data_IF_415882813096
#
_entry.id   IF_415882813096
#
_cell.length_a   1.000
_cell.length_b   1.000
_cell.length_c   1.000
_cell.angle_alpha   90.00
_cell.angle_beta   90.00
_cell.angle_gamma   90.00
#
_symmetry.space_group_name_H-M   'P 1'
#
loop_
_entity.id
_entity.type
_entity.pdbx_description
1 polymer ?
#
# COMPACT_ATOMS: atom_id res chain seq x y z
N UNK A 1 10.27 25.44 0.75
CA UNK A 1 9.04 24.89 -0.79
C UNK A 1 10.21 24.33 -1.54
N UNK A 2 9.93 23.71 -2.23
CA UNK A 2 10.92 23.58 -3.84
C UNK A 2 9.99 23.90 -4.42
N UNK A 3 10.59 24.81 -5.19
CA UNK A 3 9.87 25.86 -6.51
C UNK A 3 9.90 25.31 -7.33
N UNK A 4 8.84 24.42 -7.99
CA UNK A 4 8.50 23.54 -9.23
C UNK A 4 9.12 25.01 -10.42
N UNK A 5 9.72 24.49 -11.41
CA UNK A 5 9.85 25.47 -12.42
C UNK A 5 9.64 25.69 -13.51
N UNK A 6 9.07 27.13 -13.69
CA UNK A 6 8.34 27.15 -15.38
C UNK A 6 9.10 26.89 -16.66
N UNK A 7 8.09 26.38 -17.41
CA UNK A 7 9.20 26.34 -18.84
C UNK A 7 8.39 27.29 -19.82
N UNK A 8 9.34 28.01 -20.25
CA UNK A 8 8.63 29.26 -20.74
C UNK A 8 9.58 28.24 -22.60
N UNK A 9 8.50 28.94 -23.67
CA UNK A 9 8.96 28.32 -24.86
C UNK A 9 8.49 29.55 -25.87
N UNK A 10 9.60 30.21 -26.19
CA UNK A 10 9.09 31.56 -27.13
C UNK A 10 10.63 31.09 -28.40
N UNK A 11 9.93 31.98 -29.91
CA UNK A 11 11.34 31.43 -30.80
C UNK A 11 12.49 33.05 -30.65
N UNK A 12 11.78 34.11 -30.03
CA UNK A 12 12.80 34.88 -30.10
C UNK A 12 13.33 35.31 -28.80
N UNK A 13 15.50 35.58 -28.80
CA UNK A 13 15.74 35.19 -28.01
C UNK A 13 15.67 36.40 -26.50
N UNK A 14 15.14 37.74 -27.09
CA UNK A 14 15.21 39.20 -26.42
C UNK A 14 14.35 38.95 -25.40
N UNK A 15 12.91 37.97 -25.70
CA UNK A 15 11.39 37.82 -25.05
C UNK A 15 11.90 37.05 -24.12
N UNK A 16 12.61 35.99 -24.57
CA UNK A 16 12.76 34.53 -23.50
C UNK A 16 13.38 35.48 -22.13
N UNK A 17 14.75 36.17 -22.69
CA UNK A 17 15.34 36.45 -21.49
C UNK A 17 14.80 37.94 -20.53
N UNK A 18 13.90 38.36 -21.58
CA UNK A 18 13.08 39.34 -20.33
C UNK A 18 12.18 38.38 -19.71
N UNK A 19 11.42 37.35 -20.19
CA UNK A 19 10.25 36.69 -19.77
C UNK A 19 11.35 36.09 -18.40
N UNK A 20 12.29 35.66 -18.24
CA UNK A 20 13.57 34.48 -17.30
C UNK A 20 13.99 35.62 -16.19
N UNK A 21 14.40 37.08 -16.50
CA UNK A 21 14.25 38.06 -15.89
C UNK A 21 13.36 38.30 -15.16
N UNK A 22 12.33 38.91 -15.54
CA UNK A 22 11.07 39.12 -15.02
C UNK A 22 10.08 37.98 -14.06
N UNK A 23 10.28 36.77 -14.31
CA UNK A 23 9.91 35.96 -13.07
C UNK A 23 11.00 35.34 -12.48
N UNK A 24 12.14 35.83 -12.29
CA UNK A 24 13.29 35.58 -11.52
C UNK A 24 13.51 36.59 -10.44
N UNK A 25 13.02 37.92 -10.71
CA UNK A 25 12.53 39.18 -9.64
C UNK A 25 11.51 38.93 -8.99
N UNK A 26 10.68 38.01 -9.55
CA UNK A 26 9.42 37.61 -8.19
C UNK A 26 9.79 36.26 -7.56
N UNK A 27 11.06 35.90 -8.20
CA UNK A 27 11.23 34.92 -7.43
C UNK A 27 10.65 33.46 -7.74
N UNK A 28 10.35 33.56 -9.08
CA UNK A 28 9.87 31.81 -9.87
C UNK A 28 11.25 31.47 -10.73
N UNK A 29 10.96 29.83 -9.94
CA UNK A 29 12.78 29.57 -10.96
C UNK A 29 12.07 29.10 -12.33
N UNK A 30 12.40 29.57 -13.78
CA UNK A 30 11.85 28.83 -14.95
C UNK A 30 13.08 28.41 -15.89
N UNK A 31 12.81 28.00 -16.34
CA UNK A 31 13.92 27.63 -17.64
C UNK A 31 13.20 28.04 -19.22
N UNK A 32 14.10 28.78 -19.93
CA UNK A 32 13.78 29.02 -21.49
C UNK A 32 14.12 27.93 -22.39
N UNK A 33 13.45 27.75 -23.55
CA UNK A 33 13.96 27.08 -24.94
C UNK A 33 13.05 27.73 -26.10
N UNK A 34 13.75 27.55 -27.08
CA UNK A 34 13.61 27.98 -27.86
C UNK A 34 12.38 27.51 -29.03
N UNK A 35 12.03 26.57 -29.24
CA UNK A 35 10.85 25.51 -29.86
C UNK A 35 10.24 24.56 -29.06
N UNK A 36 8.93 24.30 -29.43
CA UNK A 36 8.02 23.21 -28.88
C UNK A 36 9.07 22.01 -28.81
N UNK A 37 9.96 21.23 -29.89
CA UNK A 37 11.05 20.24 -29.91
C UNK A 37 12.00 20.34 -28.79
N UNK A 38 12.73 21.38 -28.66
CA UNK A 38 13.35 21.40 -27.12
C UNK A 38 12.49 21.44 -25.66
N UNK A 39 11.07 22.25 -26.02
CA UNK A 39 10.54 21.71 -25.03
C UNK A 39 9.98 20.59 -23.98
N UNK A 40 9.74 19.58 -24.90
CA UNK A 40 8.99 18.41 -24.99
C UNK A 40 10.45 17.43 -24.83
N UNK A 41 11.65 17.72 -25.72
CA UNK A 41 12.82 17.15 -25.09
C UNK A 41 13.16 17.40 -23.19
N UNK A 42 12.99 18.69 -23.40
CA UNK A 42 13.41 19.27 -21.72
C UNK A 42 12.42 18.39 -20.89
N UNK A 43 10.85 18.46 -20.97
CA UNK A 43 10.03 17.67 -20.39
C UNK A 43 10.16 16.54 -19.94
N UNK A 44 10.62 16.00 -20.69
CA UNK A 44 11.02 14.10 -20.10
C UNK A 44 11.89 13.99 -19.64
N UNK A 45 12.97 14.87 -19.15
CA UNK A 45 14.02 15.02 -18.42
C UNK A 45 13.96 15.48 -17.03
N UNK A 46 12.79 16.28 -16.88
CA UNK A 46 12.43 17.32 -16.09
C UNK A 46 10.64 17.18 -15.96
N UNK A 47 9.99 17.44 -14.75
CA UNK A 47 8.82 17.69 -14.39
C UNK A 47 8.63 19.74 -14.34
N UNK A 48 7.75 20.03 -15.62
CA UNK A 48 7.41 21.47 -15.13
C UNK A 48 5.88 21.51 -14.97
N UNK A 49 5.09 21.91 -13.78
CA UNK A 49 3.93 22.29 -13.64
C UNK A 49 3.21 22.79 -14.07
N UNK A 50 4.21 24.17 -14.58
CA UNK A 50 3.24 25.26 -15.71
C UNK A 50 4.50 25.73 -16.99
N UNK A 51 3.92 25.75 -18.25
CA UNK A 51 4.21 25.53 -19.46
C UNK A 51 3.97 27.02 -20.35
N UNK A 52 4.55 28.42 -20.41
CA UNK A 52 4.17 29.25 -20.88
C UNK A 52 4.76 29.23 -22.67
N UNK A 53 3.89 29.24 -23.25
CA UNK A 53 4.14 28.96 -25.31
C UNK A 53 3.89 30.20 -25.79
N UNK A 54 4.78 30.94 -26.87
CA UNK A 54 4.35 31.65 -27.20
C UNK A 54 3.41 30.67 -28.77
N UNK A 55 2.27 31.52 -29.40
CA UNK A 55 1.80 31.19 -30.31
C UNK A 55 2.13 30.62 -31.51
N UNK A 56 3.16 31.79 -32.00
CA UNK A 56 3.99 31.72 -33.25
C UNK A 56 5.78 31.39 -32.82
N UNK A 57 5.27 30.29 -33.51
CA UNK A 57 7.28 29.83 -33.64
C UNK A 57 7.39 29.29 -34.91
N UNK A 58 8.54 29.65 -35.78
CA UNK A 58 9.02 29.20 -36.90
C UNK A 58 9.19 27.58 -36.99
N UNK A 59 9.15 26.60 -38.01
CA UNK A 59 9.00 25.79 -37.81
C UNK A 59 8.29 24.98 -38.29
N UNK A 60 7.70 25.22 -38.59
CA UNK A 60 5.92 24.90 -38.68
C UNK A 60 4.98 23.94 -37.56
N UNK A 61 5.59 24.08 -36.19
CA UNK A 61 4.66 23.46 -35.20
C UNK A 61 3.97 24.92 -34.47
N UNK A 62 2.84 25.10 -34.04
CA UNK A 62 2.42 26.45 -33.62
C UNK A 62 2.52 25.89 -31.71
N UNK A 63 1.99 26.93 -31.50
CA UNK A 63 1.91 26.96 -29.66
C UNK A 63 0.74 26.15 -29.24
N UNK A 64 -0.07 26.12 -30.18
CA UNK A 64 -1.35 25.02 -30.02
C UNK A 64 -0.78 23.78 -30.25
N UNK A 65 0.20 23.27 -31.28
CA UNK A 65 0.45 22.04 -31.35
C UNK A 65 1.35 21.65 -30.59
N UNK A 66 2.23 22.34 -29.75
CA UNK A 66 2.57 21.88 -28.66
C UNK A 66 1.69 21.85 -27.48
N UNK A 67 0.87 22.74 -27.17
CA UNK A 67 0.23 22.31 -25.95
C UNK A 67 -0.81 21.28 -26.31
N UNK A 68 -1.19 20.50 -27.31
CA UNK A 68 -1.91 19.48 -27.63
C UNK A 68 -0.83 18.19 -27.33
N UNK A 69 0.27 18.22 -27.76
CA UNK A 69 0.74 17.39 -27.72
C UNK A 69 1.27 17.14 -26.11
N UNK A 70 2.09 18.18 -26.08
CA UNK A 70 2.09 18.32 -23.33
C UNK A 70 0.66 17.30 -23.22
N UNK A 71 -0.58 17.99 -23.33
CA UNK A 71 -1.95 17.53 -23.16
C UNK A 71 -1.96 16.12 -22.93
N UNK A 72 -1.59 15.06 -24.18
CA UNK A 72 -1.28 13.62 -24.06
C UNK A 72 0.05 13.33 -23.56
N UNK A 73 1.48 13.86 -23.50
CA UNK A 73 2.49 13.23 -23.01
C UNK A 73 2.28 13.18 -21.57
N UNK A 74 2.45 15.14 -20.64
CA UNK A 74 2.44 15.53 -19.21
C UNK A 74 0.90 16.00 -18.65
N UNK A 75 0.04 15.19 -18.58
CA UNK A 75 -1.65 15.23 -18.55
C UNK A 75 -1.83 16.52 -17.40
N UNK A 76 -0.71 16.57 -16.26
CA UNK A 76 -0.64 17.34 -15.43
C UNK A 76 -0.18 18.64 -15.38
N UNK A 77 0.43 18.67 -16.47
CA UNK A 77 1.72 20.55 -16.91
C UNK A 77 0.19 21.30 -17.17
N UNK A 78 0.29 22.31 -16.82
CA UNK A 78 -0.87 23.36 -17.72
C UNK A 78 -0.36 24.45 -18.04
N UNK A 79 -0.82 24.52 -19.08
CA UNK A 79 0.04 25.58 -20.50
C UNK A 79 -0.85 26.66 -20.48
N UNK A 80 0.20 28.03 -20.61
CA UNK A 80 -0.58 29.12 -20.51
C UNK A 80 -0.03 30.16 -22.39
N UNK A 81 -0.77 29.76 -23.10
CA UNK A 81 -0.99 30.67 -24.00
C UNK A 81 -0.27 31.93 -24.23
N UNK A 82 0.60 32.70 -24.77
CA UNK A 82 1.04 33.71 -25.19
C UNK A 82 1.03 34.26 -26.29
N UNK A 83 0.02 35.32 -26.95
CA UNK A 83 -0.19 35.60 -28.43
C UNK A 83 -0.06 37.15 -28.12
N UNK A 84 0.18 37.57 -29.68
CA UNK A 84 0.17 39.21 -30.01
C UNK A 84 -1.54 39.05 -30.41
N UNK A 85 -2.23 38.35 -30.91
CA UNK A 85 -3.40 38.42 -31.39
C UNK A 85 -4.23 37.32 -30.68
N UNK A 86 -5.05 37.76 -29.78
CA UNK A 86 -6.04 37.24 -29.23
C UNK A 86 -7.61 37.51 -29.73
N UNK A 87 -7.99 36.86 -30.70
CA UNK A 87 -9.21 36.79 -31.10
C UNK A 87 -9.97 35.91 -30.16
N UNK A 88 -11.33 35.86 -30.40
CA UNK A 88 -12.33 34.91 -29.99
C UNK A 88 -11.99 33.85 -30.72
N UNK A 89 -11.92 33.55 -31.86
CA UNK A 89 -11.41 32.35 -32.35
C UNK A 89 -10.21 31.40 -31.98
N UNK A 90 -9.50 32.37 -31.87
CA UNK A 90 -8.12 32.07 -31.14
C UNK A 90 -7.78 31.10 -30.22
N UNK A 91 -8.42 31.97 -29.14
CA UNK A 91 -9.03 32.17 -27.82
C UNK A 91 -9.89 30.71 -27.30
N UNK A 92 -10.65 30.58 -28.11
CA UNK A 92 -11.82 29.51 -28.13
C UNK A 92 -10.67 27.80 -28.39
N UNK A 93 -9.95 28.26 -29.58
CA UNK A 93 -9.06 27.24 -30.13
C UNK A 93 -8.19 26.64 -29.20
N UNK A 94 -7.78 27.95 -28.35
CA UNK A 94 -6.20 27.36 -27.77
C UNK A 94 -7.14 26.63 -26.03
N UNK A 95 -8.12 27.13 -25.28
CA UNK A 95 -9.54 26.35 -24.70
C UNK A 95 -9.21 25.06 -25.23
N UNK A 96 -9.78 24.14 -26.41
CA UNK A 96 -10.23 23.56 -26.65
C UNK A 96 -8.84 22.15 -27.29
N UNK A 97 -7.82 22.81 -27.64
CA UNK A 97 -6.43 22.16 -27.66
C UNK A 97 -6.12 21.62 -26.11
N UNK A 98 -6.42 22.84 -24.60
CA UNK A 98 -5.78 22.34 -23.10
C UNK A 98 -5.08 23.56 -22.88
N UNK A 99 -5.58 24.15 -23.21
CA UNK A 99 -4.68 25.41 -23.01
C UNK A 99 -5.18 25.78 -21.61
N UNK A 100 -4.54 25.95 -20.55
CA UNK A 100 -5.11 26.41 -18.84
C UNK A 100 -5.63 27.79 -19.24
N UNK A 101 -4.86 28.63 -20.03
CA UNK A 101 -5.55 30.27 -19.59
C UNK A 101 -4.24 30.67 -20.96
N UNK A 102 -4.68 31.66 -21.50
CA UNK A 102 -3.81 33.18 -22.82
C UNK A 102 -3.68 34.48 -22.23
N UNK A 103 -2.60 34.68 -22.43
CA UNK A 103 -2.06 36.42 -22.08
C UNK A 103 -2.03 36.96 -23.51
N UNK A 104 -2.53 38.02 -23.45
CA UNK A 104 -2.14 38.76 -24.78
C UNK A 104 -1.44 39.69 -24.83
N UNK A 105 -0.06 39.91 -25.54
CA UNK A 105 1.07 40.60 -25.80
C UNK A 105 0.16 41.57 -26.04
N UNK A 106 0.77 43.41 -25.99
CA UNK A 106 1.57 43.36 -24.34
C UNK A 106 0.73 43.22 -23.25
N UNK A 107 1.58 42.43 -22.05
CA UNK A 107 0.77 42.27 -20.89
C UNK A 107 1.58 43.06 -19.83
N UNK A 108 1.05 43.41 -19.05
CA UNK A 108 1.76 43.65 -17.56
C UNK A 108 2.31 42.23 -16.66
N UNK A 109 3.18 42.59 -15.63
CA UNK A 109 4.07 41.67 -15.10
C UNK A 109 2.80 41.12 -14.28
N UNK A 110 2.10 42.02 -13.27
CA UNK A 110 1.11 41.17 -12.70
C UNK A 110 0.16 40.90 -13.43
N UNK A 111 -0.43 41.01 -14.48
CA UNK A 111 -1.40 40.37 -15.12
C UNK A 111 -0.58 38.66 -15.29
N UNK A 112 0.44 38.41 -15.67
CA UNK A 112 1.29 37.26 -16.22
C UNK A 112 0.91 36.61 -14.84
N UNK A 113 1.45 37.17 -13.97
CA UNK A 113 1.38 36.55 -12.14
C UNK A 113 0.67 35.98 -11.29
N UNK A 114 -0.86 36.79 -11.48
CA UNK A 114 -2.40 36.19 -11.64
C UNK A 114 -2.52 35.02 -12.01
N UNK A 115 -2.64 34.68 -13.55
CA UNK A 115 -2.54 33.47 -13.73
C UNK A 115 -1.04 32.59 -13.93
N UNK A 116 -0.15 32.97 -13.68
CA UNK A 116 0.72 31.98 -13.37
C UNK A 116 0.54 31.25 -11.98
N UNK A 117 0.35 31.72 -10.80
CA UNK A 117 -0.39 31.76 -9.33
C UNK A 117 -1.59 30.32 -9.22
N UNK A 118 -2.25 30.90 -10.11
CA UNK A 118 -3.19 30.49 -10.06
C UNK A 118 -2.97 28.47 -11.04
N UNK A 119 -2.32 28.81 -12.24
CA UNK A 119 -1.85 27.69 -12.37
C UNK A 119 -0.86 26.79 -11.53
N UNK A 120 -0.16 27.32 -11.44
CA UNK A 120 0.84 27.01 -10.29
C UNK A 120 -0.09 26.17 -8.93
N UNK A 121 -0.66 26.96 -8.38
CA UNK A 121 -1.82 26.51 -7.39
C UNK A 121 -2.56 25.27 -8.03
N UNK A 122 -3.19 25.14 -9.03
CA UNK A 122 -3.94 23.92 -9.44
C UNK A 122 -2.95 22.70 -9.89
N UNK A 123 -1.93 23.29 -10.26
CA UNK A 123 -0.90 21.99 -10.58
C UNK A 123 -0.40 21.54 -9.66
N UNK A 124 -0.13 22.18 -7.96
CA UNK A 124 -0.16 21.46 -7.37
C UNK A 124 -0.85 20.86 -6.55
N UNK A 125 -2.40 21.27 -6.48
CA UNK A 125 -3.62 20.40 -6.46
C UNK A 125 -3.56 18.87 -6.72
N UNK A 126 -3.53 19.03 -8.80
CA UNK A 126 -3.59 17.69 -9.55
C UNK A 126 -2.29 16.69 -8.80
N UNK A 127 -1.42 17.52 -8.53
CA UNK A 127 -0.31 16.11 -7.62
C UNK A 127 -0.55 15.72 -6.99
N UNK A 128 -1.61 16.12 -5.61
CA UNK A 128 -1.94 16.44 -4.64
C UNK A 128 -2.51 15.03 -4.62
N UNK A 129 -3.81 15.10 -5.86
CA UNK A 129 -4.56 14.20 -6.26
C UNK A 129 -4.48 13.04 -6.48
N UNK A 130 -2.98 13.35 -7.37
CA UNK A 130 -2.15 11.59 -7.95
C UNK A 130 -1.91 10.94 -6.67
N UNK A 131 -1.00 11.73 -6.04
CA UNK A 131 0.00 10.93 -5.17
C UNK A 131 -1.06 10.40 -4.02
N UNK A 132 -2.52 11.00 -3.91
CA UNK A 132 -3.56 10.28 -2.78
C UNK A 132 -4.30 8.86 -3.72
N UNK A 133 -4.08 9.34 -5.04
CA UNK A 133 -4.47 7.69 -5.41
C UNK A 133 -3.54 6.97 -5.33
N UNK A 134 -2.52 7.07 -6.08
CA UNK A 134 -1.70 6.38 -5.49
C UNK A 134 -1.47 5.37 -4.85
N UNK A 135 -1.53 5.62 -3.38
CA UNK A 135 -0.93 5.57 -2.03
C UNK A 135 -2.57 4.66 -1.71
N UNK A 136 -3.73 4.85 -2.41
CA UNK A 136 -5.17 4.67 -1.98
C UNK A 136 -5.15 2.98 -3.00
N UNK A 137 -4.50 3.03 -4.19
CA UNK A 137 -4.65 2.05 -4.91
C UNK A 137 -3.71 0.67 -4.09
N UNK A 138 -2.40 1.76 -3.78
CA UNK A 138 -1.84 0.86 -2.74
C UNK A 138 -2.24 0.17 -1.61
N UNK A 139 -2.71 0.70 -1.13
CA UNK A 139 -3.95 0.34 0.40
C UNK A 139 -4.74 -0.79 -0.29
N UNK A 140 -5.43 -0.49 -0.81
CA UNK A 140 -6.49 -1.56 -1.72
C UNK A 140 -5.76 -2.75 -2.01
N UNK A 141 -4.45 -3.02 -2.78
CA UNK A 141 -3.65 -4.07 -3.31
C UNK A 141 -3.78 -5.06 -1.70
N UNK A 142 -2.74 -4.01 -1.03
CA UNK A 142 -2.45 -4.51 0.51
C UNK A 142 -3.20 -5.08 1.19
N UNK A 143 -5.00 -4.17 1.06
CA UNK A 143 -5.79 -4.90 1.86
C UNK A 143 -6.69 -6.11 1.58
N UNK A 144 -6.42 -6.11 0.19
CA UNK A 144 -7.07 -7.13 -0.89
C UNK A 144 -6.40 -8.48 -0.47
N UNK A 145 -4.97 -8.54 -0.79
CA UNK A 145 -4.00 -9.16 -0.31
C UNK A 145 -4.13 -10.26 0.98
N UNK A 146 -4.13 -9.45 2.49
CA UNK A 146 -4.45 -9.55 3.74
C UNK A 146 -6.06 -10.51 4.04
N UNK A 147 -6.73 -9.85 3.15
CA UNK A 147 -8.40 -10.78 3.37
C UNK A 147 -8.35 -11.93 2.59
N UNK A 148 -7.62 -12.07 1.56
CA UNK A 148 -7.44 -13.50 0.87
C UNK A 148 -6.57 -14.26 1.27
N UNK A 149 -5.60 -13.93 1.77
CA UNK A 149 -4.44 -14.87 2.70
C UNK A 149 -5.48 -15.35 4.27
N UNK A 150 -6.33 -14.33 4.76
CA UNK A 150 -7.26 -14.80 5.88
C UNK A 150 -8.50 -15.29 5.77
N UNK A 151 -8.58 -15.28 4.39
CA UNK A 151 -9.84 -16.09 3.55
C UNK A 151 -9.55 -17.38 3.47
N UNK A 152 -8.03 -17.75 2.67
CA UNK A 152 -7.79 -18.75 2.45
C UNK A 152 -7.32 -19.26 3.53
N UNK A 153 -6.60 -18.92 4.23
CA UNK A 153 -7.05 -19.81 6.14
C UNK A 153 -8.14 -20.49 6.93
N UNK A 154 -9.16 -19.12 6.53
CA UNK A 154 -10.63 -19.79 7.04
C UNK A 154 -10.96 -20.96 6.23
N UNK A 155 -11.15 -20.91 5.11
CA UNK A 155 -11.35 -22.38 4.30
C UNK A 155 -10.68 -23.42 4.23
N UNK A 156 -9.22 -23.95 4.54
CA UNK A 156 -8.60 -24.25 4.85
C UNK A 156 -8.69 -24.71 6.36
N UNK A 157 -9.10 -24.59 7.65
CA UNK A 157 -9.14 -24.67 8.79
C UNK A 157 -11.25 -25.23 8.85
N UNK A 158 -12.19 -24.59 7.79
CA UNK A 158 -13.24 -25.58 7.92
C UNK A 158 -12.75 -26.61 6.96
N UNK A 159 -11.87 -27.06 6.18
CA UNK A 159 -12.33 -28.60 5.62
C UNK A 159 -11.34 -28.99 6.52
N UNK A 160 -10.65 -28.71 7.44
CA UNK A 160 -9.84 -29.51 8.50
C UNK A 160 -11.27 -30.06 10.03
N UNK A 161 -12.18 -29.04 9.38
CA UNK A 161 -12.83 -29.56 10.41
C UNK A 161 -14.04 -30.50 9.92
N UNK A 162 -14.48 -30.28 8.88
CA UNK A 162 -14.71 -31.38 8.25
C UNK A 162 -14.80 -32.72 8.17
N UNK A 163 -13.30 -32.97 7.90
CA UNK A 163 -12.31 -34.17 7.89
C UNK A 163 -12.47 -35.03 9.12
N UNK A 164 -12.01 -33.88 10.51
CA UNK A 164 -12.29 -34.58 11.87
C UNK A 164 -13.46 -34.84 12.21
N UNK A 165 -14.84 -34.30 11.69
CA UNK A 165 -15.92 -35.10 11.85
C UNK A 165 -16.21 -36.31 11.60
N UNK A 166 -16.01 -36.53 10.01
CA UNK A 166 -15.83 -38.12 9.10
C UNK A 166 -14.88 -38.87 9.41
N UNK A 167 -13.52 -38.81 10.64
CA UNK A 167 -12.04 -39.33 10.79
C UNK A 167 -12.39 -40.50 11.47
N UNK A 168 -12.09 -41.86 11.46
CA UNK A 168 -12.89 -42.71 12.12
C UNK A 168 -12.20 -43.38 13.06
N UNK A 169 -11.38 -42.52 13.89
CA UNK A 169 -10.86 -42.37 15.15
C UNK A 169 -10.73 -40.87 15.77
N UNK A 170 -10.79 -40.92 17.02
CA UNK A 170 -10.42 -39.84 17.66
C UNK A 170 -8.80 -39.65 17.55
N UNK A 171 -8.19 -40.01 17.23
CA UNK A 171 -6.64 -39.52 17.05
C UNK A 171 -6.39 -39.03 15.47
N UNK A 172 -6.87 -39.78 14.59
CA UNK A 172 -7.38 -39.43 13.52
C UNK A 172 -8.03 -38.53 13.04
N UNK A 173 -9.00 -37.78 14.13
CA UNK A 173 -9.68 -36.13 13.54
C UNK A 173 -8.77 -35.12 14.07
N UNK A 174 -7.89 -35.75 15.68
CA UNK A 174 -6.80 -34.19 15.76
C UNK A 174 -5.45 -34.36 15.05
N UNK A 175 -4.71 -35.56 14.39
CA UNK A 175 -3.52 -35.25 13.46
C UNK A 175 -3.44 -34.27 12.60
N UNK A 176 -3.92 -33.99 11.85
CA UNK A 176 -4.27 -32.55 10.61
C UNK A 176 -4.41 -31.38 11.40
N UNK A 177 -4.93 -31.59 12.78
CA UNK A 177 -4.84 -30.00 13.55
C UNK A 177 -3.33 -29.76 14.47
N UNK A 178 -2.55 -30.97 14.77
CA UNK A 178 -1.83 -31.20 15.15
C UNK A 178 -0.40 -30.98 14.56
N UNK A 179 -0.35 -30.90 13.31
CA UNK A 179 0.10 -30.92 11.70
C UNK A 179 0.42 -29.52 11.59
N UNK A 180 -1.06 -28.84 11.31
CA UNK A 180 -1.23 -27.27 11.41
C UNK A 180 -0.35 -26.33 12.24
N UNK A 181 -0.91 -26.97 13.64
CA UNK A 181 -0.20 -26.27 14.97
C UNK A 181 1.56 -26.20 14.77
N UNK A 182 2.37 -27.61 14.18
CA UNK A 182 3.07 -27.96 13.84
C UNK A 182 3.98 -26.91 12.94
N UNK A 183 3.40 -26.81 11.95
CA UNK A 183 3.93 -26.15 10.88
C UNK A 183 4.00 -24.80 10.87
N UNK A 184 2.95 -24.19 11.70
CA UNK A 184 2.91 -22.90 12.05
C UNK A 184 3.51 -22.01 12.76
N UNK A 185 4.25 -23.14 14.04
CA UNK A 185 4.75 -22.16 15.28
C UNK A 185 6.22 -23.45 15.20
N UNK A 186 6.09 -24.14 14.69
CA UNK A 186 7.49 -25.23 14.87
C UNK A 186 7.74 -25.68 16.78
N UNK A 187 7.02 -25.74 17.03
CA UNK A 187 7.43 -26.00 18.72
C UNK A 187 7.60 -27.22 18.97
N UNK A 188 9.21 -27.55 19.73
CA UNK A 188 9.98 -28.84 19.64
C UNK A 188 8.77 -29.66 20.78
N UNK A 189 7.96 -29.85 21.43
CA UNK A 189 6.83 -30.16 22.09
C UNK A 189 5.28 -29.64 21.89
N UNK A 190 4.67 -30.52 21.20
CA UNK A 190 3.09 -30.09 21.26
C UNK A 190 1.98 -31.16 21.39
N UNK A 191 1.41 -30.78 22.58
CA UNK A 191 0.51 -31.86 23.04
C UNK A 191 -1.07 -31.49 23.13
N UNK A 192 -2.26 -32.23 23.23
CA UNK A 192 -3.34 -32.06 23.27
C UNK A 192 -3.94 -32.81 24.54
N UNK A 193 -4.75 -31.98 25.66
CA UNK A 193 -4.85 -32.67 26.72
C UNK A 193 -6.34 -32.75 26.80
N UNK A 194 -6.79 -34.17 27.59
CA UNK A 194 -8.51 -33.60 27.67
C UNK A 194 -8.51 -34.21 29.02
N UNK A 195 -9.65 -33.26 29.14
CA UNK A 195 -9.81 -32.78 31.34
C UNK A 195 -10.55 -34.25 31.28
N UNK A 196 -9.92 -35.21 32.58
CA UNK A 196 -10.59 -36.31 32.86
C UNK A 196 -11.65 -36.25 33.69
N UNK A 197 -12.90 -36.89 34.47
CA UNK A 197 -13.57 -36.76 35.36
C UNK A 197 -13.06 -36.63 36.94
N UNK A 198 -11.79 -37.02 37.26
CA UNK A 198 -11.05 -36.97 38.45
C UNK A 198 -10.30 -34.97 38.16
N UNK A 199 -10.46 -34.27 37.03
CA UNK A 199 -9.82 -33.28 37.32
C UNK A 199 -8.73 -32.92 36.52
N UNK A 200 -8.07 -34.43 36.15
CA UNK A 200 -6.62 -34.35 35.67
C UNK A 200 -6.83 -34.40 34.22
N UNK A 201 -5.58 -33.93 33.65
CA UNK A 201 -5.37 -34.11 32.14
C UNK A 201 -4.63 -35.09 31.63
N UNK A 202 -5.34 -35.63 30.24
CA UNK A 202 -4.90 -36.74 29.67
C UNK A 202 -4.60 -36.67 28.84
N UNK A 203 -3.14 -36.99 28.33
CA UNK A 203 -2.51 -36.27 26.96
C UNK A 203 -3.20 -37.61 25.91
N UNK A 204 -4.16 -36.67 24.50
CA UNK A 204 -4.80 -37.56 23.84
C UNK A 204 -4.05 -37.26 22.46
N UNK A 205 -3.45 -36.80 22.28
CA UNK A 205 -2.56 -36.54 21.05
C UNK A 205 -0.96 -35.89 21.31
N UNK A 206 0.15 -36.19 20.56
CA UNK A 206 1.14 -35.52 20.85
C UNK A 206 2.21 -35.49 19.73
N UNK A 207 3.01 -34.77 19.25
CA UNK A 207 4.01 -34.84 18.33
C UNK A 207 5.12 -33.46 18.39
N UNK A 208 6.08 -33.99 18.34
CA UNK A 208 7.22 -33.20 18.23
C UNK A 208 8.54 -33.83 18.90
N UNK A 209 9.82 -33.47 19.13
CA UNK A 209 10.66 -34.60 19.44
C UNK A 209 11.22 -35.04 21.13
N UNK A 210 10.13 -34.50 21.93
CA UNK A 210 10.21 -34.71 22.69
C UNK A 210 9.30 -35.31 23.06
N UNK A 211 9.05 -36.56 24.49
CA UNK A 211 7.89 -37.57 24.97
C UNK A 211 7.01 -36.42 26.03
N UNK A 212 5.91 -35.89 25.79
CA UNK A 212 5.29 -35.30 26.82
C UNK A 212 4.34 -36.56 27.86
N UNK A 213 4.16 -35.91 29.04
CA UNK A 213 3.66 -36.96 30.29
C UNK A 213 2.62 -37.16 29.73
N UNK A 214 1.61 -38.18 29.95
CA UNK A 214 0.71 -38.67 29.55
C UNK A 214 -0.06 -38.75 30.35
N UNK A 215 -0.15 -37.82 31.11
CA UNK A 215 -1.28 -37.20 32.43
C UNK A 215 -0.57 -36.45 33.27
N UNK A 216 -1.17 -34.91 33.40
CA UNK A 216 -1.07 -33.97 34.21
C UNK A 216 -1.83 -33.72 35.31
N UNK A 217 -1.54 -33.92 36.58
CA UNK A 217 -2.51 -33.64 37.71
C UNK A 217 -2.24 -31.85 37.92
N UNK A 218 -3.56 -31.52 37.67
CA UNK A 218 -4.57 -30.22 38.10
C UNK A 218 -3.76 -29.09 37.59
N UNK A 219 -3.52 -29.52 36.85
CA UNK A 219 -3.04 -27.27 35.89
C UNK A 219 -3.70 -26.25 36.92
N UNK A 220 -2.58 -25.53 37.12
CA UNK A 220 -3.38 -24.16 37.19
C UNK A 220 -3.40 -23.18 36.15
N UNK A 221 -4.14 -22.38 35.94
CA UNK A 221 -4.06 -21.48 34.79
C UNK A 221 -2.89 -20.49 34.97
N UNK A 222 -1.84 -20.47 33.90
CA UNK A 222 -0.72 -19.52 34.09
C UNK A 222 0.61 -20.48 32.94
N UNK A 223 1.60 -19.59 32.83
CA UNK A 223 2.62 -20.39 32.34
C UNK A 223 3.43 -21.66 32.89
N UNK A 224 2.85 -22.27 32.81
CA UNK A 224 3.26 -23.96 32.98
C UNK A 224 4.79 -24.09 33.22
N UNK A 225 5.67 -23.58 34.49
CA UNK A 225 7.08 -24.33 34.54
C UNK A 225 6.04 -25.36 34.98
N UNK A 226 6.45 -26.51 34.38
CA UNK A 226 6.64 -27.93 34.61
C UNK A 226 8.04 -28.24 34.60
N UNK A 227 7.91 -28.93 36.31
CA UNK A 227 9.26 -28.90 36.88
C UNK A 227 9.76 -30.43 36.28
N UNK A 228 10.74 -30.37 35.32
CA UNK A 228 11.42 -31.00 34.74
C UNK A 228 11.41 -31.29 32.97
N UNK A 229 10.58 -30.97 32.92
CA UNK A 229 10.58 -30.93 30.72
C UNK A 229 11.94 -30.38 30.19
N UNK A 230 12.33 -29.25 31.12
CA UNK A 230 13.50 -28.49 30.45
C UNK A 230 13.87 -27.10 29.31
N UNK A 231 12.37 -26.70 28.98
CA UNK A 231 11.93 -26.21 28.04
C UNK A 231 12.52 -24.65 28.00
N UNK A 232 13.59 -23.64 27.37
CA UNK A 232 12.88 -22.34 27.30
C UNK A 232 11.81 -21.51 27.78
N UNK A 233 10.41 -21.90 27.04
CA UNK A 233 9.05 -21.54 26.96
C UNK A 233 8.02 -22.49 26.97
N UNK A 234 6.91 -22.64 27.84
CA UNK A 234 6.14 -23.15 27.73
C UNK A 234 4.56 -22.38 27.86
N UNK A 235 3.59 -22.83 26.56
CA UNK A 235 2.65 -22.95 27.22
C UNK A 235 1.49 -23.64 27.33
N UNK A 236 0.48 -23.84 27.98
CA UNK A 236 -0.48 -24.48 28.34
C UNK A 236 -1.75 -23.90 28.29
N UNK A 237 -2.78 -23.93 27.03
CA UNK A 237 -3.58 -22.84 26.84
C UNK A 237 -5.05 -23.73 27.35
N UNK A 238 -5.89 -23.40 27.87
CA UNK A 238 -7.20 -23.90 27.72
C UNK A 238 -8.00 -24.12 25.97
N UNK A 239 -8.47 -24.83 26.03
CA UNK A 239 -9.59 -25.36 24.83
C UNK A 239 -10.99 -25.38 25.49
N UNK A 240 -11.14 -24.45 25.96
CA UNK A 240 -12.61 -24.21 27.06
C UNK A 240 -12.76 -25.55 27.80
N UNK A 241 -14.05 -26.10 28.27
CA UNK A 241 -14.11 -26.91 29.29
C UNK A 241 -13.54 -28.04 29.27
N UNK A 242 -13.44 -28.43 27.84
CA UNK A 242 -13.24 -30.30 27.44
C UNK A 242 -11.57 -30.32 27.35
N UNK A 243 -10.69 -29.60 27.45
CA UNK A 243 -9.08 -29.71 26.85
C UNK A 243 -8.41 -28.87 26.95
N UNK A 244 -6.89 -28.89 26.97
CA UNK A 244 -5.61 -27.88 26.57
C UNK A 244 -4.93 -28.59 25.73
N UNK A 245 -4.24 -27.23 24.81
CA UNK A 245 -3.37 -27.66 24.40
C UNK A 245 -1.99 -27.07 25.01
N UNK A 246 -0.61 -27.94 24.58
CA UNK A 246 0.50 -28.11 25.21
C UNK A 246 1.38 -26.80 24.14
N UNK A 247 2.05 -26.26 24.28
CA UNK A 247 3.14 -25.67 23.07
C UNK A 247 4.66 -25.63 23.76
N UNK A 248 5.30 -26.42 23.65
CA UNK A 248 6.87 -26.14 24.28
C UNK A 248 7.58 -25.87 23.44
N UNK A 249 8.75 -24.65 23.85
CA UNK A 249 9.82 -24.63 22.94
C UNK A 249 11.40 -24.13 23.52
N UNK A 250 11.83 -24.91 22.65
CA UNK A 250 13.59 -25.00 23.40
C UNK A 250 14.36 -23.82 22.89
N UNK A 251 13.50 -22.61 22.24
CA UNK A 251 14.42 -21.37 21.97
C UNK A 251 13.19 -20.14 21.93
N UNK A 252 13.28 -19.03 22.25
CA UNK A 252 12.69 -17.84 22.06
C UNK A 252 11.82 -18.19 20.65
N UNK A 253 10.12 -18.18 20.88
CA UNK A 253 9.14 -18.14 19.80
C UNK A 253 8.85 -16.94 19.79
N UNK A 254 7.92 -16.75 18.33
CA UNK A 254 7.39 -15.52 17.72
C UNK A 254 5.89 -16.13 18.30
N UNK A 255 5.64 -17.05 19.21
CA UNK A 255 4.08 -17.05 19.48
C UNK A 255 3.38 -16.53 20.37
N UNK A 256 2.62 -15.86 19.93
CA UNK A 256 1.54 -15.36 21.06
C UNK A 256 0.20 -15.89 21.25
N UNK A 257 -0.21 -15.60 22.46
CA UNK A 257 -1.19 -16.48 23.20
C UNK A 257 -2.73 -16.00 22.25
N UNK A 258 -2.38 -14.46 21.67
CA UNK A 258 -3.43 -13.71 21.03
C UNK A 258 -3.44 -13.81 19.58
N UNK A 259 -2.79 -14.74 19.15
CA UNK A 259 -2.74 -14.71 17.51
C UNK A 259 -3.83 -15.10 16.96
N UNK A 260 -4.45 -14.70 15.91
CA UNK A 260 -6.01 -15.03 15.78
C UNK A 260 -5.92 -16.59 14.80
N UNK A 261 -4.61 -16.98 14.44
CA UNK A 261 -4.76 -18.29 13.59
C UNK A 261 -4.75 -19.36 14.84
N UNK A 262 -4.17 -18.81 15.61
CA UNK A 262 -4.22 -19.82 17.03
C UNK A 262 -5.42 -20.03 17.55
N UNK A 263 -6.13 -18.83 17.89
CA UNK A 263 -7.45 -18.78 18.62
C UNK A 263 -8.87 -19.30 17.71
N UNK A 264 -8.48 -19.60 16.61
CA UNK A 264 -8.94 -19.87 15.56
C UNK A 264 -9.18 -21.66 15.67
N UNK A 265 -7.67 -21.81 15.67
CA UNK A 265 -7.40 -23.50 15.56
C UNK A 265 -7.76 -24.43 17.23
N UNK A 266 -7.59 -23.21 17.80
CA UNK A 266 -8.15 -23.89 19.31
C UNK A 266 -9.85 -24.19 19.49
N UNK A 267 -10.36 -23.14 18.65
CA UNK A 267 -11.61 -23.24 18.67
C UNK A 267 -12.41 -24.42 18.06
N UNK A 268 -11.54 -24.92 17.11
CA UNK A 268 -11.57 -26.26 16.14
C UNK A 268 -11.39 -27.54 16.97
N UNK A 269 -10.26 -27.45 17.38
CA UNK A 269 -9.45 -28.76 18.96
C UNK A 269 -10.91 -28.49 19.93
N UNK A 270 -11.63 -27.49 20.30
CA UNK A 270 -12.59 -27.71 21.38
C UNK A 270 -13.91 -28.18 20.66
N UNK A 271 -14.16 -28.01 19.60
CA UNK A 271 -14.89 -28.90 19.13
C UNK A 271 -14.92 -30.25 18.66
N UNK A 272 -13.80 -30.69 18.14
CA UNK A 272 -13.64 -32.26 18.01
C UNK A 272 -13.15 -32.50 19.59
N UNK A 273 -13.19 -31.85 20.76
CA UNK A 273 -12.83 -32.67 21.96
C UNK A 273 -14.58 -32.62 22.17
N UNK A 274 -15.10 -31.51 21.80
CA UNK A 274 -16.86 -32.02 23.04
C UNK A 274 -17.62 -33.27 22.11
N UNK A 275 -16.95 -33.39 20.67
CA UNK A 275 -18.46 -34.03 20.12
C UNK A 275 -17.95 -35.64 20.27
N UNK A 276 -16.73 -35.57 20.46
CA UNK A 276 -15.83 -37.28 21.04
C UNK A 276 -15.59 -37.24 22.35
#
# INVERSE_FOLDING_TARGET
MIQQPILIVDDEPEVRETLLEALSEQGYVAEAVSSGEAALARMAERSFPVVLTDLHMPGGQTGLDLIGAIRHQFPDTLCVLITAYATLDTSIEALKRGAYDLIQKPFRLAEMEVILNRALDHASLLGKVRDYQVELEGRILSRTRDLQEAHAEALALCDLGLRALDAPSFKAALDPLLERLAARWSPDGLGIYQRSKDGALNCVASRGRLTLPLRLERPQPGPLTAPGLGYFEDHLLPLGPAGWVYLGFDSRSAFMETDPAFLLLARHLELVLRVR
#
